data_IF_509147768414
#
_entry.id   IF_509147768414
#
_cell.length_a   1.000
_cell.length_b   1.000
_cell.length_c   1.000
_cell.angle_alpha   90.00
_cell.angle_beta   90.00
_cell.angle_gamma   90.00
#
_symmetry.space_group_name_H-M   'P 1'
#
loop_
_entity.id
_entity.type
_entity.pdbx_description
1 polymer ?
#
# COMPACT_ATOMS: atom_id res chain seq x y z
N UNK A 1 53.30 44.88 -2.29
CA UNK A 1 51.33 45.06 -2.79
C UNK A 1 50.64 43.77 -1.65
N UNK A 2 50.61 44.22 -0.99
CA UNK A 2 48.70 44.41 -0.92
C UNK A 2 48.35 43.30 -0.73
N UNK A 3 47.73 43.19 0.49
CA UNK A 3 46.04 42.78 1.26
C UNK A 3 45.18 42.58 0.39
N UNK A 4 43.67 41.72 0.91
CA UNK A 4 43.80 41.55 2.11
C UNK A 4 42.39 40.41 2.07
N UNK A 5 42.58 40.45 3.83
CA UNK A 5 41.72 40.03 4.99
C UNK A 5 40.27 39.92 4.69
N UNK A 6 39.55 38.95 4.98
CA UNK A 6 38.28 39.23 6.02
C UNK A 6 37.98 37.90 6.74
N UNK A 7 38.41 38.05 7.91
CA UNK A 7 37.56 37.85 9.02
C UNK A 7 36.40 37.15 9.29
N UNK A 8 36.51 36.46 10.16
CA UNK A 8 35.48 35.45 11.20
C UNK A 8 34.62 36.53 11.93
N UNK A 9 33.70 36.99 12.00
CA UNK A 9 32.76 37.36 12.53
C UNK A 9 31.83 35.81 13.68
N UNK A 10 32.05 35.73 14.94
CA UNK A 10 31.10 35.25 15.53
C UNK A 10 29.86 36.07 15.89
N UNK A 11 29.20 35.40 15.90
CA UNK A 11 27.64 35.91 16.27
C UNK A 11 27.43 35.08 17.74
N UNK A 12 27.46 36.35 18.63
CA UNK A 12 26.99 35.80 20.07
C UNK A 12 25.58 35.79 20.24
N UNK A 13 24.76 34.48 20.83
CA UNK A 13 22.96 34.71 20.30
C UNK A 13 22.67 35.18 21.96
N UNK A 14 22.40 36.42 22.20
CA UNK A 14 22.30 37.49 23.24
C UNK A 14 20.63 36.95 23.58
N UNK A 15 20.21 36.25 25.03
CA UNK A 15 19.55 36.24 25.29
C UNK A 15 18.37 37.32 25.83
N UNK A 16 16.82 37.49 25.12
CA UNK A 16 16.57 38.44 25.28
C UNK A 16 14.66 38.18 25.52
N UNK A 17 14.50 38.02 26.61
CA UNK A 17 13.38 37.91 27.33
C UNK A 17 12.53 39.26 26.64
N UNK A 18 10.78 39.50 26.51
CA UNK A 18 10.07 40.78 26.99
C UNK A 18 9.11 40.08 27.69
N UNK A 19 8.84 41.21 28.53
CA UNK A 19 7.47 41.22 29.78
C UNK A 19 6.37 41.55 29.26
N UNK A 20 5.56 41.11 30.39
CA UNK A 20 4.18 41.35 30.24
C UNK A 20 3.72 43.01 30.43
N UNK A 21 2.73 43.26 29.74
CA UNK A 21 2.23 44.83 30.07
C UNK A 21 0.61 43.99 29.21
N UNK A 22 -0.85 44.92 30.05
CA UNK A 22 -1.79 45.03 30.19
C UNK A 22 -2.73 45.44 28.94
N UNK A 23 -3.94 45.08 29.55
CA UNK A 23 -5.28 46.56 28.97
C UNK A 23 -5.57 46.27 27.58
N UNK A 24 -6.64 45.91 27.29
CA UNK A 24 -8.11 46.83 27.29
C UNK A 24 -9.17 45.87 26.23
N UNK A 25 -10.72 45.49 27.50
CA UNK A 25 -11.61 45.42 26.24
C UNK A 25 -11.98 46.29 25.27
N UNK A 26 -13.11 46.29 24.56
CA UNK A 26 -14.39 46.72 24.40
C UNK A 26 -15.68 45.82 23.88
N UNK A 27 -16.79 45.74 24.75
CA UNK A 27 -17.89 44.75 24.98
C UNK A 27 -19.07 45.38 23.93
N UNK A 28 -19.99 44.80 23.35
CA UNK A 28 -21.54 44.23 22.79
C UNK A 28 -22.13 45.62 21.87
N UNK A 29 -22.67 45.05 21.02
CA UNK A 29 -23.76 45.59 20.49
C UNK A 29 -24.81 44.48 20.05
N UNK A 30 -25.97 44.48 20.76
CA UNK A 30 -26.70 43.60 20.45
C UNK A 30 -28.14 44.21 19.29
N UNK A 31 -28.85 43.52 19.34
CA UNK A 31 -30.30 44.25 17.99
C UNK A 31 -30.56 43.29 16.51
N UNK A 32 -31.68 43.12 16.16
CA UNK A 32 -32.97 42.50 16.43
C UNK A 32 -33.47 41.79 15.58
N UNK A 33 -34.56 41.16 16.27
CA UNK A 33 -35.39 40.47 15.21
C UNK A 33 -36.86 41.06 14.41
N UNK A 34 -37.41 40.30 13.73
CA UNK A 34 -38.59 40.04 12.92
C UNK A 34 -39.20 41.43 12.11
N UNK A 35 -40.49 41.09 11.35
CA UNK A 35 -40.75 40.08 10.54
C UNK A 35 -41.11 39.89 8.85
N UNK A 36 -41.51 39.59 8.33
CA UNK A 36 -42.81 38.69 7.02
C UNK A 36 -43.50 40.20 6.33
N UNK A 37 -43.10 39.12 4.89
CA UNK A 37 -44.52 39.67 3.63
C UNK A 37 -43.98 38.81 2.84
N UNK A 38 -45.04 37.44 2.10
CA UNK A 38 -45.36 37.36 0.91
C UNK A 38 -46.70 38.10 0.48
N UNK A 39 -47.18 37.89 -0.80
CA UNK A 39 -48.39 37.39 -1.30
C UNK A 39 -48.00 36.60 -2.60
N UNK A 40 -48.50 35.75 -2.77
CA UNK A 40 -49.44 34.74 -3.74
C UNK A 40 -49.56 35.19 -5.41
N UNK A 41 -50.12 34.35 -6.40
CA UNK A 41 -50.93 33.15 -6.63
C UNK A 41 -50.65 32.40 -7.52
N UNK A 42 -51.27 31.14 -7.28
CA UNK A 42 -51.66 29.97 -8.08
C UNK A 42 -52.68 29.95 -9.57
N UNK A 43 -52.85 28.94 -10.43
CA UNK A 43 -53.43 28.05 -10.15
C UNK A 43 -53.34 26.47 -10.78
N UNK A 44 -52.63 25.46 -10.59
CA UNK A 44 -53.36 24.45 -9.79
C UNK A 44 -54.86 23.76 -11.00
N UNK A 45 -54.39 22.79 -10.78
CA UNK A 45 -55.83 21.56 -11.81
C UNK A 45 -54.73 19.75 -10.59
N UNK A 46 -55.63 19.79 -10.13
CA UNK A 46 -55.40 18.34 -9.36
C UNK A 46 -56.61 17.33 -10.23
N UNK A 47 -56.94 15.87 -9.34
CA UNK A 47 -56.26 14.78 -9.69
C UNK A 47 -56.82 13.68 -9.79
N UNK A 48 -56.39 12.51 -9.75
CA UNK A 48 -56.92 10.92 -9.21
C UNK A 48 -56.58 9.96 -9.91
N UNK A 49 -56.39 8.50 -9.02
CA UNK A 49 -56.20 8.05 -7.76
C UNK A 49 -55.23 7.01 -7.97
N UNK A 50 -54.81 6.88 -6.75
CA UNK A 50 -54.20 5.25 -6.81
C UNK A 50 -53.14 5.48 -5.09
N UNK A 51 -53.86 4.65 -4.11
CA UNK A 51 -53.49 4.76 -2.89
C UNK A 51 -53.57 3.65 -2.46
N UNK A 52 -53.20 2.78 -1.44
CA UNK A 52 -52.26 2.78 -0.92
C UNK A 52 -51.48 1.39 -0.89
N UNK A 53 -49.93 1.70 -0.32
CA UNK A 53 -49.01 0.29 0.19
C UNK A 53 -47.49 0.64 0.62
N UNK A 54 -47.42 0.27 1.88
CA UNK A 54 -46.53 0.57 2.27
C UNK A 54 -44.53 -0.80 1.69
N UNK A 55 -43.51 -0.17 2.52
CA UNK A 55 -42.76 -0.82 2.76
C UNK A 55 -42.51 -2.01 1.80
N UNK A 56 -41.56 -1.80 1.02
CA UNK A 56 -41.01 -3.64 1.42
C UNK A 56 -39.04 -2.73 0.36
N UNK A 57 -37.76 -2.50 1.53
CA UNK A 57 -37.02 -3.43 1.00
C UNK A 57 -36.80 -4.50 0.37
N UNK A 58 -36.34 -4.86 -0.76
CA UNK A 58 -36.24 -6.28 -1.08
C UNK A 58 -35.06 -6.47 -2.31
N UNK A 59 -33.91 -6.76 -1.10
CA UNK A 59 -32.84 -7.33 -1.62
C UNK A 59 -32.37 -7.74 -2.87
N UNK A 60 -31.14 -7.13 -3.06
CA UNK A 60 -30.00 -7.72 -4.17
C UNK A 60 -29.11 -8.37 -3.27
N UNK A 61 -29.23 -9.91 -3.85
CA UNK A 61 -28.23 -10.42 -3.58
C UNK A 61 -26.75 -9.67 -2.93
N UNK A 62 -27.12 -10.20 -1.48
CA UNK A 62 -26.21 -9.90 -0.57
C UNK A 62 -24.56 -10.17 -0.75
N UNK A 63 -23.75 -9.58 -1.96
CA UNK A 63 -22.36 -10.26 -1.84
C UNK A 63 -21.69 -9.54 -1.03
N UNK A 64 -21.33 -9.20 0.25
CA UNK A 64 -20.11 -9.48 1.06
C UNK A 64 -19.11 -8.46 0.40
N UNK A 65 -18.98 -7.13 0.25
CA UNK A 65 -18.33 -6.45 -0.36
C UNK A 65 -17.68 -5.21 0.64
N UNK A 66 -16.38 -5.36 0.25
CA UNK A 66 -15.48 -5.03 1.36
C UNK A 66 -15.51 -3.55 0.98
N UNK A 67 -15.51 -2.51 2.38
CA UNK A 67 -15.47 -1.21 2.09
C UNK A 67 -16.79 -0.52 1.25
N UNK A 68 -18.14 -1.22 1.18
CA UNK A 68 -18.93 -0.96 0.92
C UNK A 68 -19.92 -0.71 2.41
N UNK A 69 -21.28 0.00 1.86
CA UNK A 69 -21.98 0.51 3.31
C UNK A 69 -22.94 -0.67 3.72
N UNK A 70 -22.89 -1.34 5.04
CA UNK A 70 -24.25 -1.93 4.91
C UNK A 70 -25.37 -1.58 5.60
N UNK A 71 -26.69 -2.07 6.05
CA UNK A 71 -27.79 -1.81 5.76
C UNK A 71 -28.27 -0.90 7.52
N UNK A 72 -27.06 -0.77 8.08
CA UNK A 72 -27.34 0.13 9.40
C UNK A 72 -26.43 1.13 9.24
N UNK A 73 -26.10 1.68 8.11
CA UNK A 73 -25.02 2.65 7.83
C UNK A 73 -23.60 2.28 8.01
N UNK A 74 -23.16 1.59 8.23
CA UNK A 74 -21.70 1.19 8.86
C UNK A 74 -20.91 0.60 7.37
N UNK A 75 -19.76 0.80 7.90
CA UNK A 75 -18.61 0.06 6.39
C UNK A 75 -18.03 -1.21 6.81
N UNK A 76 -18.60 -2.00 5.76
CA UNK A 76 -17.99 -3.05 5.64
C UNK A 76 -16.44 -3.50 5.63
N UNK A 77 -16.01 -3.86 6.94
CA UNK A 77 -14.36 -4.16 6.90
C UNK A 77 -14.27 -6.10 7.12
N UNK A 78 -13.38 -6.37 6.74
CA UNK A 78 -12.35 -7.62 6.70
C UNK A 78 -10.92 -7.44 7.00
N UNK A 79 -10.62 -8.24 7.77
CA UNK A 79 -9.32 -8.99 8.12
C UNK A 79 -8.74 -9.79 7.06
N UNK A 80 -7.95 -9.19 5.67
CA UNK A 80 -7.44 -9.62 4.80
C UNK A 80 -5.96 -10.04 5.13
N UNK A 81 -4.81 -11.15 5.47
CA UNK A 81 -3.80 -11.20 5.25
C UNK A 81 -3.04 -10.46 6.73
N UNK A 82 -3.76 -10.54 7.90
CA UNK A 82 -3.76 -10.03 8.96
C UNK A 82 -3.69 -8.00 8.35
N UNK A 83 -4.66 -7.96 7.77
CA UNK A 83 -4.47 -5.99 7.13
C UNK A 83 -6.30 -6.08 7.75
N UNK A 84 -6.79 -4.70 7.97
CA UNK A 84 -8.13 -4.11 8.03
C UNK A 84 -8.00 -3.75 6.71
N UNK A 85 -9.05 -4.57 6.18
CA UNK A 85 -9.46 -3.68 4.65
C UNK A 85 -11.17 -2.95 4.56
N UNK A 86 -11.59 -2.15 3.84
CA UNK A 86 -10.22 -0.34 3.61
C UNK A 86 -9.28 -0.22 4.08
N UNK A 87 -8.16 -0.78 4.17
CA UNK A 87 -6.88 -0.11 4.83
C UNK A 87 -6.99 1.53 4.94
N UNK A 88 -7.58 2.45 4.20
CA UNK A 88 -7.52 3.88 4.18
C UNK A 88 -8.33 4.22 5.25
N UNK A 89 -9.61 4.10 5.16
CA UNK A 89 -11.07 4.24 5.80
C UNK A 89 -10.76 3.72 7.63
N UNK A 90 -10.23 2.48 7.60
CA UNK A 90 -9.85 2.35 8.80
C UNK A 90 -8.78 2.92 9.19
N UNK A 91 -7.81 3.38 8.83
CA UNK A 91 -6.63 4.21 9.26
C UNK A 91 -7.19 5.68 9.90
N UNK A 92 -7.77 6.23 8.68
CA UNK A 92 -8.12 7.52 9.05
C UNK A 92 -9.39 7.20 10.22
N UNK A 93 -10.28 6.68 10.42
CA UNK A 93 -11.30 6.82 11.31
C UNK A 93 -10.33 6.45 12.94
N UNK A 94 -9.23 5.35 13.24
CA UNK A 94 -8.71 5.42 13.96
C UNK A 94 -8.26 6.29 14.26
N UNK A 95 -7.56 7.14 13.86
CA UNK A 95 -7.38 8.41 13.77
C UNK A 95 -7.70 9.24 14.21
N UNK A 96 -8.76 9.35 13.70
CA UNK A 96 -9.85 10.26 14.45
C UNK A 96 -10.74 9.93 15.61
N UNK A 97 -10.34 8.83 16.30
CA UNK A 97 -10.93 8.48 17.57
C UNK A 97 -9.67 8.73 18.50
N UNK A 98 -8.46 8.23 17.83
CA UNK A 98 -7.27 8.59 19.00
C UNK A 98 -7.62 10.29 19.52
N UNK A 99 -8.03 11.30 18.76
CA UNK A 99 -8.24 12.84 19.45
C UNK A 99 -8.98 13.08 20.43
N UNK A 100 -10.28 12.06 20.76
CA UNK A 100 -11.03 11.94 21.20
C UNK A 100 -10.96 11.50 22.70
N UNK A 101 -9.22 11.08 22.90
CA UNK A 101 -8.79 10.76 24.13
C UNK A 101 -7.79 10.42 24.33
N UNK A 102 -7.14 11.58 24.05
CA UNK A 102 -5.21 11.26 24.78
C UNK A 102 -4.51 11.33 25.97
N UNK A 103 -4.30 10.18 26.55
CA UNK A 103 -3.81 9.93 27.75
C UNK A 103 -2.17 10.97 27.89
N UNK A 104 -2.31 11.90 29.08
CA UNK A 104 -0.59 12.56 29.04
C UNK A 104 0.30 11.67 29.69
N UNK A 105 -0.35 10.36 30.50
CA UNK A 105 1.14 9.41 31.09
C UNK A 105 1.05 8.28 29.47
N UNK A 106 0.36 8.94 28.28
CA UNK A 106 0.43 8.04 27.08
C UNK A 106 1.12 8.32 26.61
N UNK A 107 2.31 8.61 26.60
CA UNK A 107 4.01 9.19 25.88
C UNK A 107 3.74 8.06 24.70
N UNK A 108 4.09 6.71 24.84
CA UNK A 108 4.25 6.06 23.87
C UNK A 108 2.46 4.76 24.01
N UNK A 109 2.23 3.90 22.48
CA UNK A 109 1.38 2.93 22.88
C UNK A 109 1.02 2.54 23.75
N UNK A 110 2.19 1.65 23.96
CA UNK A 110 2.46 0.69 25.05
C UNK A 110 1.66 1.16 26.79
N UNK A 111 2.56 2.42 27.07
CA UNK A 111 1.62 3.46 27.89
C UNK A 111 0.94 3.77 28.16
N UNK A 112 0.07 4.10 26.86
CA UNK A 112 -1.76 4.29 26.83
C UNK A 112 -2.37 2.66 27.34
N UNK A 113 -3.25 3.52 28.97
CA UNK A 113 -4.09 2.41 29.38
C UNK A 113 -4.84 1.21 28.59
N UNK A 114 -5.18 -0.03 28.87
CA UNK A 114 -6.17 -0.88 28.80
C UNK A 114 -7.14 -0.10 27.99
N UNK A 115 -7.77 0.63 29.29
CA UNK A 115 -9.38 1.29 29.57
C UNK A 115 -9.33 2.36 28.16
N UNK A 116 -8.26 2.84 28.22
CA UNK A 116 -8.56 3.91 26.59
C UNK A 116 -8.46 3.25 25.26
N UNK A 117 -7.35 1.74 25.53
CA UNK A 117 -7.80 0.92 23.97
C UNK A 117 -8.71 0.84 24.03
N UNK A 118 -9.25 0.24 24.56
CA UNK A 118 -10.92 -0.63 24.77
C UNK A 118 -11.84 0.90 24.24
N UNK A 119 -11.71 1.50 24.95
CA UNK A 119 -12.14 3.02 24.57
C UNK A 119 -12.38 2.92 22.96
N UNK A 120 -11.39 3.67 22.53
CA UNK A 120 -10.89 3.73 21.15
C UNK A 120 -11.32 2.59 20.14
N UNK A 121 -11.46 1.20 20.57
CA UNK A 121 -11.89 0.27 19.86
C UNK A 121 -13.77 0.19 19.63
N UNK A 122 -14.18 0.39 20.70
CA UNK A 122 -15.70 0.96 20.83
C UNK A 122 -16.28 1.34 19.59
N UNK A 123 -15.11 3.08 20.33
CA UNK A 123 -15.68 3.84 19.31
C UNK A 123 -15.71 3.74 17.65
N UNK A 124 -14.26 2.90 17.58
CA UNK A 124 -14.51 2.21 16.02
C UNK A 124 -15.34 1.26 15.73
N UNK A 125 -15.90 0.79 16.42
CA UNK A 125 -17.10 -0.16 16.34
C UNK A 125 -18.36 0.65 15.58
N UNK A 126 -18.46 2.09 16.13
CA UNK A 126 -19.90 2.54 15.63
C UNK A 126 -19.58 2.63 14.03
N UNK A 127 -18.60 2.69 13.59
CA UNK A 127 -18.46 3.11 12.17
C UNK A 127 -18.03 2.08 10.87
N UNK A 128 -17.87 0.89 11.45
CA UNK A 128 -17.91 -0.43 10.53
C UNK A 128 -18.16 -1.01 11.39
N UNK A 129 -18.60 -2.30 10.35
CA UNK A 129 -19.09 -3.83 10.63
C UNK A 129 -18.17 -5.21 9.67
N UNK A 130 -18.23 -5.93 10.33
CA UNK A 130 -17.28 -7.29 9.84
C UNK A 130 -18.00 -8.63 10.30
N UNK A 131 -17.80 -9.45 9.42
CA UNK A 131 -18.48 -10.97 9.46
C UNK A 131 -17.48 -11.72 10.66
N UNK A 132 -16.04 -11.77 10.52
CA UNK A 132 -15.01 -12.70 11.41
C UNK A 132 -15.26 -12.34 13.02
N UNK A 133 -14.65 -12.70 13.83
CA UNK A 133 -14.11 -12.67 15.13
C UNK A 133 -13.97 -11.11 15.98
N UNK A 134 -14.55 -10.71 16.50
CA UNK A 134 -14.06 -9.51 17.41
C UNK A 134 -12.68 -10.18 17.76
N UNK A 135 -12.31 -10.64 18.36
CA UNK A 135 -10.59 -10.64 18.30
C UNK A 135 -9.84 -10.67 17.54
N UNK A 136 -10.27 -11.37 16.60
CA UNK A 136 -9.30 -11.31 15.18
C UNK A 136 -9.06 -9.83 14.61
N UNK A 137 -10.12 -8.99 14.50
CA UNK A 137 -10.54 -7.65 13.97
C UNK A 137 -9.86 -7.44 15.30
N UNK A 138 -9.85 -6.97 16.11
CA UNK A 138 -9.35 -6.72 17.45
C UNK A 138 -7.76 -6.45 17.60
N UNK A 139 -7.66 -7.67 17.48
CA UNK A 139 -5.82 -7.74 17.00
C UNK A 139 -4.99 -6.78 15.47
N UNK A 140 -6.23 -6.88 14.74
CA UNK A 140 -5.22 -6.65 13.46
C UNK A 140 -5.80 -5.07 13.50
N UNK A 141 -7.08 -4.86 14.39
CA UNK A 141 -6.96 -3.42 14.74
C UNK A 141 -5.79 -2.34 15.12
N UNK A 142 -5.39 -3.31 16.42
CA UNK A 142 -4.34 -2.51 17.65
C UNK A 142 -2.98 -2.84 16.64
N UNK A 143 -2.94 -3.31 15.74
CA UNK A 143 -1.48 -3.11 15.50
C UNK A 143 -1.48 -1.88 13.90
N UNK A 144 -2.65 -1.56 13.86
CA UNK A 144 -2.86 -0.25 12.68
C UNK A 144 -3.23 1.13 14.00
N UNK A 145 -3.40 0.35 15.38
CA UNK A 145 -3.74 1.44 16.06
C UNK A 145 -2.03 1.68 16.47
N UNK A 146 -1.39 1.11 16.91
CA UNK A 146 -0.30 1.10 17.43
C UNK A 146 0.29 1.63 16.03
N UNK A 147 0.27 2.22 15.05
CA UNK A 147 1.21 2.82 14.00
C UNK A 147 0.31 4.10 13.80
N UNK A 148 -0.63 4.30 13.93
CA UNK A 148 -1.38 5.23 14.02
C UNK A 148 -0.95 6.61 14.68
N UNK A 149 -1.00 6.06 16.53
CA UNK A 149 -0.72 6.57 17.48
C UNK A 149 1.28 7.06 17.30
N UNK A 150 2.15 6.49 16.65
CA UNK A 150 2.96 7.00 16.50
C UNK A 150 3.16 7.54 15.40
N UNK A 151 2.84 7.91 14.20
CA UNK A 151 2.14 9.07 13.45
C UNK A 151 2.11 9.95 13.67
N UNK A 152 0.73 10.41 14.61
CA UNK A 152 0.01 11.01 15.46
C UNK A 152 1.26 11.87 16.03
N UNK A 153 2.15 11.44 17.27
CA UNK A 153 2.83 12.10 18.15
C UNK A 153 3.73 12.75 17.32
N UNK A 154 4.59 11.57 16.26
CA UNK A 154 5.45 11.99 15.43
C UNK A 154 4.71 14.06 14.54
N UNK A 155 3.68 13.40 13.38
CA UNK A 155 3.77 15.18 13.39
C UNK A 155 3.38 15.78 14.25
N UNK A 156 2.68 15.79 15.21
CA UNK A 156 2.72 16.42 16.42
C UNK A 156 3.90 17.44 16.84
N UNK A 157 5.04 16.43 17.14
CA UNK A 157 6.62 16.61 17.25
C UNK A 157 6.38 17.73 16.05
N UNK A 158 6.57 17.08 14.63
CA UNK A 158 7.09 17.68 13.81
C UNK A 158 6.74 19.46 13.88
N UNK A 159 5.33 19.54 14.12
CA UNK A 159 4.63 20.64 13.59
C UNK A 159 5.15 21.40 14.91
N UNK A 160 4.98 20.96 16.30
CA UNK A 160 6.01 21.71 17.08
C UNK A 160 7.39 21.86 16.69
N UNK A 161 8.08 21.51 16.82
CA UNK A 161 9.87 21.69 16.35
C UNK A 161 9.57 22.58 15.28
N UNK A 162 9.26 22.54 14.12
CA UNK A 162 9.41 23.51 12.86
C UNK A 162 9.03 24.66 12.84
N UNK A 163 7.28 24.80 13.15
CA UNK A 163 6.48 25.78 13.59
C UNK A 163 6.05 26.32 14.90
N UNK A 164 6.57 25.74 15.81
CA UNK A 164 6.39 26.35 17.29
C UNK A 164 5.01 26.34 17.61
N UNK A 165 3.85 25.05 16.39
CA UNK A 165 2.61 25.07 16.64
C UNK A 165 1.97 23.70 17.06
N UNK A 166 1.11 24.34 18.43
CA UNK A 166 0.64 23.01 19.00
C UNK A 166 -0.72 22.94 17.96
N UNK A 167 -1.30 21.40 17.87
CA UNK A 167 -2.14 21.05 17.34
C UNK A 167 -3.45 20.96 18.68
N UNK A 168 -4.30 21.73 18.07
CA UNK A 168 -5.74 21.93 19.11
C UNK A 168 -6.30 20.91 19.56
N UNK A 169 -6.63 19.87 18.50
CA UNK A 169 -6.91 18.79 18.79
C UNK A 169 -6.07 17.72 20.36
N UNK A 170 -5.30 18.28 20.48
CA UNK A 170 -4.62 17.39 21.50
C UNK A 170 -4.92 18.84 23.06
N UNK A 171 -5.58 18.53 24.12
CA UNK A 171 -4.84 18.87 25.10
C UNK A 171 -3.65 19.25 25.76
N UNK A 172 -3.72 20.38 26.26
CA UNK A 172 -2.79 21.29 26.72
C UNK A 172 -1.59 20.05 27.48
N UNK A 173 -2.55 19.81 28.86
CA UNK A 173 -1.97 18.76 29.61
C UNK A 173 -1.07 17.70 28.98
N UNK A 174 -1.66 17.16 28.12
CA UNK A 174 -0.70 15.93 27.05
C UNK A 174 0.19 16.63 26.29
N UNK A 175 0.15 17.83 25.57
CA UNK A 175 0.92 18.64 25.09
C UNK A 175 2.37 18.65 26.18
N UNK A 176 2.38 19.26 27.36
CA UNK A 176 3.23 19.77 28.40
C UNK A 176 4.21 18.71 28.66
N UNK A 177 3.26 17.68 28.96
CA UNK A 177 3.92 16.03 29.58
C UNK A 177 5.01 15.20 27.97
N UNK A 178 4.43 15.38 26.74
CA UNK A 178 4.64 15.37 25.59
C UNK A 178 6.35 15.61 25.26
N UNK A 179 6.38 17.20 25.33
CA UNK A 179 7.15 18.09 25.09
C UNK A 179 8.31 17.60 26.42
N UNK A 180 8.06 17.41 27.54
CA UNK A 180 9.34 17.06 28.48
C UNK A 180 9.51 15.92 28.07
N UNK A 181 9.35 15.36 27.86
CA UNK A 181 9.50 13.74 27.25
C UNK A 181 10.59 13.78 26.19
N UNK A 182 10.31 14.78 25.17
CA UNK A 182 10.93 14.55 23.47
C UNK A 182 12.33 15.32 24.35
N UNK A 183 12.58 16.53 25.37
CA UNK A 183 13.72 17.02 25.83
C UNK A 183 14.37 16.27 26.06
N UNK A 184 14.27 15.24 27.14
CA UNK A 184 14.80 14.12 27.72
C UNK A 184 16.26 13.30 27.03
N UNK A 185 17.75 13.45 27.83
CA UNK A 185 18.39 13.01 27.26
C UNK A 185 18.64 11.96 26.09
N UNK A 186 18.36 11.12 26.71
CA UNK A 186 17.57 10.05 25.97
C UNK A 186 16.64 9.72 24.59
N UNK A 187 15.50 10.59 25.05
CA UNK A 187 14.94 10.46 23.91
C UNK A 187 15.79 11.56 22.59
N UNK A 188 16.62 12.28 22.75
CA UNK A 188 17.07 12.98 21.90
C UNK A 188 18.55 12.20 21.45
N UNK A 189 18.89 11.52 21.91
CA UNK A 189 19.95 10.88 21.75
C UNK A 189 19.64 9.28 20.22
N UNK A 190 18.76 9.29 21.06
CA UNK A 190 17.65 8.29 20.22
C UNK A 190 17.05 8.49 18.83
N UNK A 191 16.67 9.67 19.02
CA UNK A 191 16.25 10.61 17.47
C UNK A 191 17.24 10.95 16.79
N UNK A 192 18.39 11.15 17.22
CA UNK A 192 19.76 11.77 16.40
C UNK A 192 20.73 10.18 15.56
N UNK A 193 20.73 9.26 15.92
CA UNK A 193 20.80 7.79 15.87
C UNK A 193 19.72 7.57 15.12
N UNK A 194 18.64 7.50 15.07
CA UNK A 194 17.60 7.74 13.81
C UNK A 194 18.19 8.64 12.55
N UNK A 195 18.13 9.72 12.67
CA UNK A 195 18.47 10.50 11.64
C UNK A 195 19.88 10.22 10.62
N UNK A 196 20.34 9.82 11.76
CA UNK A 196 22.14 9.34 10.84
C UNK A 196 21.59 8.34 10.54
N UNK A 197 21.14 7.17 10.61
CA UNK A 197 20.47 5.93 10.10
C UNK A 197 19.94 5.96 9.22
N UNK A 198 18.86 7.22 9.06
CA UNK A 198 18.33 7.51 7.65
C UNK A 198 19.26 7.62 6.59
N UNK A 199 20.00 8.75 6.91
CA UNK A 199 20.90 9.32 6.07
C UNK A 199 21.85 8.19 5.34
N UNK A 200 21.41 7.12 5.85
CA UNK A 200 22.23 5.95 5.45
C UNK A 200 24.34 5.95 5.15
N UNK A 201 24.23 6.95 6.61
CA UNK A 201 25.85 7.19 6.53
C UNK A 201 26.25 8.04 5.68
N UNK A 202 25.59 8.84 4.81
CA UNK A 202 26.41 9.77 3.94
C UNK A 202 26.07 11.53 4.43
N UNK A 203 27.76 11.65 3.98
CA UNK A 203 27.76 13.13 4.63
C UNK A 203 26.58 14.04 4.21
N UNK A 204 26.48 14.98 4.50
CA UNK A 204 25.11 16.31 4.27
C UNK A 204 24.95 16.65 2.24
N UNK A 205 24.71 16.14 1.72
CA UNK A 205 23.68 16.56 0.44
C UNK A 205 23.29 15.40 -0.74
N UNK A 206 23.72 13.81 -0.44
CA UNK A 206 23.08 13.43 -1.38
C UNK A 206 21.92 12.21 -0.39
N UNK A 207 20.64 12.17 -0.59
CA UNK A 207 19.99 11.57 -0.47
C UNK A 207 19.27 10.43 -1.28
N UNK A 208 19.97 9.94 -1.66
CA UNK A 208 19.51 8.76 -2.97
C UNK A 208 17.83 7.63 -2.54
N UNK A 209 16.73 8.15 -2.89
CA UNK A 209 15.77 7.44 -2.53
C UNK A 209 16.19 5.39 -2.09
N UNK A 210 15.89 4.90 -1.58
CA UNK A 210 15.87 3.47 -1.86
C UNK A 210 14.72 2.91 -2.70
N UNK A 211 13.52 3.28 -3.27
CA UNK A 211 12.97 2.74 -3.73
C UNK A 211 11.77 3.58 -4.72
N UNK A 212 11.09 4.35 -5.25
CA UNK A 212 10.28 4.88 -6.06
C UNK A 212 8.92 5.14 -5.71
N UNK A 213 8.38 4.16 -5.00
CA UNK A 213 6.73 4.15 -4.65
C UNK A 213 6.60 5.08 -4.10
N UNK A 214 7.26 6.14 -3.52
CA UNK A 214 6.77 7.27 -2.78
C UNK A 214 6.04 6.97 -1.54
N UNK A 215 4.85 7.59 -1.37
CA UNK A 215 3.87 6.65 -0.47
C UNK A 215 2.78 5.76 -0.34
N UNK A 216 3.05 5.43 -1.79
CA UNK A 216 2.15 4.36 -1.90
C UNK A 216 2.35 2.75 -1.44
N UNK A 217 1.94 2.19 -0.92
CA UNK A 217 2.56 1.51 -0.14
C UNK A 217 2.76 -0.02 -1.50
N UNK A 218 3.75 -1.02 -0.87
CA UNK A 218 4.12 -2.22 -1.79
C UNK A 218 2.84 -3.21 -2.60
N UNK A 219 1.41 -3.02 -1.27
CA UNK A 219 0.87 -3.97 -1.92
C UNK A 219 -0.64 -3.26 -3.05
N UNK A 220 -0.61 -1.98 -2.49
CA UNK A 220 -1.30 -1.25 -3.35
C UNK A 220 -0.12 -1.04 -4.77
N UNK A 221 0.91 -1.22 -4.81
CA UNK A 221 1.32 -1.37 -6.33
C UNK A 221 1.12 -2.80 -6.66
N UNK A 222 1.20 -3.55 -6.00
CA UNK A 222 0.37 -4.89 -6.93
C UNK A 222 -0.63 -5.56 -7.03
N UNK A 223 -1.58 -4.87 -6.52
CA UNK A 223 -2.76 -4.84 -6.90
C UNK A 223 -2.93 -3.61 -8.22
N UNK A 224 -2.18 -2.55 -8.54
CA UNK A 224 -2.05 -2.16 -9.52
C UNK A 224 -1.39 -2.63 -10.62
N UNK A 225 -0.61 -3.76 -10.24
CA UNK A 225 0.35 -4.28 -11.70
C UNK A 225 -0.83 -5.77 -11.51
N UNK A 226 -1.69 -5.78 -10.71
CA UNK A 226 -2.49 -7.46 -10.80
C UNK A 226 -3.27 -6.84 -11.66
N UNK A 227 -4.41 -5.67 -12.06
CA UNK A 227 -5.05 -4.80 -12.68
C UNK A 227 -4.47 -5.11 -14.42
N UNK A 228 -3.32 -4.46 -14.00
CA UNK A 228 -2.67 -4.60 -15.75
C UNK A 228 -1.90 -5.70 -16.32
N UNK A 229 -1.79 -6.65 -15.51
CA UNK A 229 -1.23 -8.01 -15.79
C UNK A 229 -2.59 -8.78 -16.11
N UNK A 230 -3.60 -8.38 -15.43
CA UNK A 230 -4.89 -9.34 -15.57
C UNK A 230 -4.56 -10.88 -14.67
N UNK A 231 -3.57 -10.85 -13.68
CA UNK A 231 -3.15 -11.56 -12.98
C UNK A 231 -2.43 -10.99 -11.69
N UNK A 232 -1.95 -12.03 -10.56
CA UNK A 232 -1.26 -11.10 -9.46
C UNK A 232 0.50 -10.81 -9.83
N UNK A 233 1.13 -10.08 -9.41
CA UNK A 233 2.36 -10.12 -9.97
C UNK A 233 3.28 -10.49 -9.19
N UNK A 234 4.24 -11.00 -9.62
CA UNK A 234 5.51 -11.84 -8.69
C UNK A 234 6.52 -11.05 -7.88
N UNK A 235 7.02 -11.50 -6.98
CA UNK A 235 8.12 -10.85 -6.83
C UNK A 235 9.20 -10.11 -7.16
N UNK A 236 9.79 -10.57 -8.51
CA UNK A 236 10.75 -9.40 -9.01
C UNK A 236 9.92 -8.43 -9.84
N UNK A 237 8.47 -8.51 -10.04
CA UNK A 237 8.11 -7.68 -10.90
C UNK A 237 7.64 -6.59 -10.01
N UNK A 238 7.47 -6.89 -8.91
CA UNK A 238 7.09 -5.83 -8.16
C UNK A 238 8.18 -5.06 -7.65
N UNK A 239 9.35 -5.82 -7.70
CA UNK A 239 11.13 -5.36 -7.45
C UNK A 239 11.50 -4.42 -8.23
N UNK A 240 11.24 -4.50 -9.88
CA UNK A 240 12.01 -4.12 -10.31
C UNK A 240 10.74 -3.36 -11.16
N UNK A 241 9.64 -2.82 -10.78
CA UNK A 241 8.25 -1.51 -10.80
C UNK A 241 8.72 -0.70 -9.43
N UNK A 242 9.43 -1.09 -8.63
CA UNK A 242 9.59 -0.21 -7.81
C UNK A 242 11.03 0.44 -7.45
N UNK A 243 11.45 -0.42 -7.71
CA UNK A 243 13.32 0.16 -7.64
C UNK A 243 14.19 0.64 -9.10
N UNK A 244 13.25 0.81 -10.13
CA UNK A 244 13.29 1.42 -11.26
C UNK A 244 12.87 3.11 -11.02
N UNK A 245 13.59 4.13 -11.88
CA UNK A 245 13.21 5.41 -12.05
C UNK A 245 11.96 5.56 -13.25
N UNK A 246 10.90 6.20 -12.26
CA UNK A 246 9.41 6.25 -13.17
C UNK A 246 8.61 4.98 -13.82
N UNK A 247 9.63 4.18 -12.87
CA UNK A 247 8.85 2.60 -13.30
C UNK A 247 9.10 1.88 -14.61
N UNK A 248 10.36 2.67 -15.50
CA UNK A 248 10.95 2.51 -16.52
C UNK A 248 11.11 0.89 -17.25
N UNK A 249 11.34 0.03 -15.45
CA UNK A 249 11.54 -1.26 -15.52
C UNK A 249 13.18 -1.39 -16.18
N UNK A 250 14.24 -0.22 -16.16
CA UNK A 250 15.69 -0.25 -16.93
C UNK A 250 16.05 0.35 -16.40
N UNK A 251 16.16 1.86 -15.76
CA UNK A 251 17.04 2.58 -14.72
C UNK A 251 17.04 2.20 -13.36
N UNK A 252 17.83 1.61 -12.80
CA UNK A 252 17.69 1.67 -11.16
C UNK A 252 18.41 2.54 -10.36
N UNK A 253 17.60 2.81 -9.20
CA UNK A 253 18.11 4.32 -8.51
C UNK A 253 19.02 3.81 -7.78
N UNK A 254 19.30 2.80 -7.47
CA UNK A 254 20.68 2.08 -6.29
C UNK A 254 21.52 1.19 -6.93
N UNK A 255 23.08 1.11 -6.94
CA UNK A 255 23.70 0.13 -7.60
C UNK A 255 23.24 -1.51 -6.77
N UNK A 256 22.78 -1.58 -5.64
CA UNK A 256 22.40 -2.72 -4.84
C UNK A 256 21.09 -3.27 -5.58
N UNK A 257 20.03 -2.23 -5.79
CA UNK A 257 18.82 -2.91 -6.57
C UNK A 257 19.93 -3.69 -8.41
N UNK A 258 19.90 -3.30 -8.89
CA UNK A 258 20.63 -3.49 -9.95
C UNK A 258 21.49 -4.89 -9.85
N UNK A 259 22.75 -4.80 -8.61
CA UNK A 259 23.25 -6.21 -8.42
C UNK A 259 22.12 -7.30 -7.85
N UNK A 260 21.31 -6.95 -7.37
CA UNK A 260 20.02 -8.26 -7.04
C UNK A 260 19.37 -8.27 -8.59
N UNK A 261 19.41 -7.73 -8.92
CA UNK A 261 18.19 -7.86 -10.57
C UNK A 261 19.17 -8.76 -11.41
N UNK A 262 20.40 -8.46 -11.55
CA UNK A 262 21.10 -9.26 -12.42
C UNK A 262 21.36 -10.84 -11.96
N UNK A 263 21.81 -10.57 -10.28
CA UNK A 263 21.28 -12.21 -10.06
C UNK A 263 20.00 -12.84 -10.21
N UNK A 264 19.17 -12.18 -10.24
CA UNK A 264 17.62 -12.16 -10.68
C UNK A 264 17.71 -13.05 -12.01
N UNK A 265 18.30 -12.18 -12.49
CA UNK A 265 18.49 -13.02 -14.08
C UNK A 265 19.65 -14.01 -14.21
N UNK A 266 20.42 -14.15 -14.39
CA UNK A 266 21.56 -15.18 -13.78
C UNK A 266 21.04 -16.53 -12.92
N UNK A 267 20.21 -16.78 -12.16
CA UNK A 267 19.55 -17.59 -11.61
C UNK A 267 18.25 -17.98 -12.21
N UNK A 268 17.60 -17.32 -13.49
CA UNK A 268 16.59 -17.46 -13.98
C UNK A 268 17.06 -18.60 -15.53
N UNK A 269 17.88 -17.88 -15.94
CA UNK A 269 19.14 -18.53 -17.01
C UNK A 269 19.51 -20.09 -16.27
N UNK A 270 20.07 -20.13 -15.50
CA UNK A 270 20.43 -21.52 -14.83
C UNK A 270 19.36 -21.95 -14.70
N UNK A 271 18.31 -21.70 -13.98
CA UNK A 271 16.85 -22.65 -13.60
C UNK A 271 16.56 -23.00 -14.88
N UNK A 272 16.23 -22.10 -15.84
CA UNK A 272 15.23 -22.60 -16.98
C UNK A 272 16.16 -23.44 -18.26
N UNK A 273 17.48 -23.84 -17.91
CA UNK A 273 18.00 -25.34 -18.26
C UNK A 273 17.34 -26.37 -18.39
N UNK A 274 17.12 -26.91 -19.74
CA UNK A 274 16.36 -27.48 -20.01
C UNK A 274 16.98 -29.38 -19.39
N UNK A 275 16.14 -30.65 -19.01
CA UNK A 275 17.01 -31.39 -18.42
C UNK A 275 17.60 -32.10 -19.50
N UNK A 276 18.81 -33.37 -19.29
CA UNK A 276 19.57 -33.80 -20.56
C UNK A 276 18.69 -34.55 -21.43
N UNK A 277 18.39 -34.42 -22.65
CA UNK A 277 17.20 -35.39 -23.47
C UNK A 277 16.11 -34.46 -23.59
N UNK A 278 15.33 -33.15 -22.70
CA UNK A 278 14.45 -32.42 -23.27
C UNK A 278 14.51 -31.16 -23.97
N UNK A 279 13.74 -30.78 -25.11
CA UNK A 279 14.21 -29.17 -25.64
C UNK A 279 12.98 -28.46 -24.46
N UNK A 280 12.19 -28.31 -23.84
CA UNK A 280 11.22 -27.83 -22.74
C UNK A 280 12.16 -26.92 -21.70
N UNK A 281 12.22 -25.64 -21.27
CA UNK A 281 12.39 -25.13 -20.44
C UNK A 281 11.91 -25.73 -18.89
N UNK A 282 12.10 -25.63 -18.10
CA UNK A 282 11.86 -26.17 -16.76
C UNK A 282 11.06 -24.74 -16.07
N UNK A 283 9.72 -25.40 -15.67
CA UNK A 283 9.23 -23.83 -15.30
C UNK A 283 9.82 -23.69 -13.66
N UNK A 284 9.60 -22.10 -14.25
CA UNK A 284 11.16 -21.45 -12.70
C UNK A 284 9.81 -20.55 -11.81
N UNK A 285 9.84 -21.30 -10.46
CA UNK A 285 9.05 -20.48 -9.24
C UNK A 285 9.42 -19.18 -9.61
N UNK A 286 9.22 -18.28 -10.03
CA UNK A 286 9.49 -16.75 -9.74
C UNK A 286 9.63 -15.89 -8.55
N UNK A 287 8.68 -16.54 -7.27
CA UNK A 287 9.11 -15.85 -5.59
C UNK A 287 10.14 -16.27 -5.29
N UNK A 288 10.03 -18.19 -5.30
CA UNK A 288 11.38 -18.18 -5.15
C UNK A 288 12.52 -18.24 -5.67
N UNK A 289 12.64 -17.72 -7.17
CA UNK A 289 13.67 -17.47 -7.82
C UNK A 289 14.20 -15.80 -6.96
N UNK A 290 13.18 -14.93 -6.77
CA UNK A 290 13.93 -13.72 -5.79
C UNK A 290 13.88 -14.19 -4.64
N UNK A 291 13.52 -14.89 -3.71
CA UNK A 291 14.06 -15.06 -2.54
C UNK A 291 15.24 -15.65 -2.08
N UNK A 292 15.77 -16.27 -3.45
CA UNK A 292 17.28 -16.70 -3.32
C UNK A 292 17.65 -16.04 -4.00
N UNK A 293 17.28 -14.97 -4.54
CA UNK A 293 18.22 -13.86 -4.94
C UNK A 293 18.64 -13.04 -3.89
N UNK A 294 17.44 -12.70 -3.47
CA UNK A 294 17.78 -11.90 -1.92
C UNK A 294 18.42 -12.05 -0.86
N UNK A 295 19.18 -13.89 -0.76
CA UNK A 295 19.38 -14.61 0.66
C UNK A 295 17.88 -14.70 1.43
N UNK A 296 16.75 -15.11 1.00
CA UNK A 296 15.84 -15.36 1.83
C UNK A 296 15.54 -14.32 2.85
N UNK A 297 15.27 -14.93 4.30
CA UNK A 297 14.85 -13.86 5.09
C UNK A 297 15.45 -13.41 6.34
N UNK A 298 16.05 -12.38 6.24
CA UNK A 298 16.85 -11.58 7.39
C UNK A 298 16.67 -12.20 8.99
N UNK A 299 17.52 -11.52 9.69
CA UNK A 299 17.35 -11.97 11.52
C UNK A 299 15.83 -11.42 11.71
N UNK A 300 15.21 -10.20 11.24
CA UNK A 300 14.33 -9.80 11.59
C UNK A 300 13.16 -10.64 10.77
N UNK A 301 13.18 -11.61 9.97
CA UNK A 301 11.76 -12.56 9.39
C UNK A 301 11.59 -11.58 8.01
N UNK A 302 12.40 -10.51 7.90
CA UNK A 302 12.23 -10.14 6.75
C UNK A 302 13.04 -10.37 4.90
N UNK A 303 12.22 -10.14 4.02
CA UNK A 303 12.66 -10.48 2.40
C UNK A 303 12.85 -8.66 2.05
N UNK A 304 14.19 -8.47 1.86
CA UNK A 304 14.25 -7.36 0.95
C UNK A 304 13.90 -6.87 0.47
N UNK A 305 13.55 -5.46 -0.06
CA UNK A 305 12.53 -4.62 -0.72
C UNK A 305 10.89 -4.81 -1.39
N UNK A 306 10.74 -6.57 -0.48
CA UNK A 306 9.34 -6.11 -0.90
C UNK A 306 8.10 -5.89 0.38
N UNK A 307 8.70 -5.24 1.00
CA UNK A 307 7.66 -4.19 1.84
C UNK A 307 6.68 -5.28 2.84
N UNK A 308 5.46 -4.26 2.66
CA UNK A 308 4.20 -4.84 3.07
C UNK A 308 3.75 -5.66 2.28
N UNK A 309 3.69 -6.14 1.08
CA UNK A 309 3.78 -7.61 0.24
C UNK A 309 4.46 -8.55 0.53
N UNK A 310 5.06 -8.55 1.44
CA UNK A 310 6.05 -10.03 1.96
C UNK A 310 5.15 -11.36 2.20
N UNK A 311 3.92 -10.67 2.95
CA UNK A 311 3.01 -12.07 3.26
C UNK A 311 2.12 -12.23 1.92
N UNK A 312 2.09 -11.39 1.00
CA UNK A 312 1.31 -11.79 0.12
C UNK A 312 1.79 -12.85 -1.15
N UNK A 313 3.43 -12.88 -1.02
CA UNK A 313 4.07 -13.98 -2.09
C UNK A 313 4.66 -14.69 -1.10
N UNK A 314 4.82 -14.66 0.11
CA UNK A 314 5.70 -15.87 1.13
C UNK A 314 4.88 -15.98 2.43
N UNK A 315 3.45 -16.58 2.38
CA UNK A 315 2.99 -16.69 3.47
C UNK A 315 2.95 -18.23 3.91
N UNK A 316 3.45 -18.20 5.13
CA UNK A 316 3.35 -19.31 5.41
C UNK A 316 2.32 -20.58 4.75
N UNK A 317 2.73 -21.77 4.24
CA UNK A 317 1.94 -22.39 3.44
C UNK A 317 0.79 -23.36 5.20
N UNK A 318 0.52 -23.01 6.12
CA UNK A 318 -0.21 -23.86 7.37
C UNK A 318 -0.87 -22.72 8.11
N UNK A 319 -1.48 -21.45 7.15
CA UNK A 319 -2.73 -21.01 7.77
C UNK A 319 -3.35 -21.69 6.93
N UNK A 320 -4.70 -22.18 7.63
CA UNK A 320 -6.17 -23.19 7.48
C UNK A 320 -6.88 -22.11 7.52
N UNK A 321 -6.96 -21.20 6.41
CA UNK A 321 -7.87 -20.14 5.49
C UNK A 321 -8.47 -20.84 4.11
N UNK A 322 -8.90 -21.32 3.92
CA UNK A 322 -9.31 -21.79 2.83
C UNK A 322 -9.91 -20.79 1.81
N UNK A 323 -9.61 -20.18 0.68
CA UNK A 323 -10.23 -20.04 -0.27
C UNK A 323 -10.39 -18.00 -0.45
N UNK A 324 -9.82 -16.93 -1.41
CA UNK A 324 -9.73 -17.60 -2.40
C UNK A 324 -8.65 -16.49 -3.25
N UNK A 325 -7.47 -17.71 -3.81
CA UNK A 325 -6.86 -17.34 -4.68
C UNK A 325 -7.08 -17.88 -6.11
N UNK A 326 -8.30 -16.80 -6.89
CA UNK A 326 -8.56 -16.83 -8.06
C UNK A 326 -7.10 -17.00 -9.05
N UNK A 327 -5.98 -17.42 -8.53
CA UNK A 327 -4.92 -17.31 -9.32
C UNK A 327 -4.96 -18.62 -9.96
N UNK A 328 -5.04 -18.54 -11.34
CA UNK A 328 -5.40 -19.71 -12.16
C UNK A 328 -3.89 -20.39 -12.96
N UNK A 329 -3.54 -20.45 -12.42
CA UNK A 329 -2.12 -21.41 -12.49
C UNK A 329 -2.70 -22.75 -12.19
N UNK A 330 -2.56 -23.77 -12.98
CA UNK A 330 -2.59 -25.06 -13.11
C UNK A 330 -1.24 -25.80 -12.47
N UNK A 331 -1.89 -26.45 -11.21
CA UNK A 331 -1.23 -27.21 -10.48
C UNK A 331 0.33 -28.26 -11.00
N UNK A 332 0.90 -28.07 -10.41
CA UNK A 332 2.58 -29.15 -10.72
C UNK A 332 1.47 -30.62 -11.34
N UNK A 333 0.40 -31.06 -11.05
CA UNK A 333 -0.12 -32.19 -11.38
C UNK A 333 -0.82 -31.78 -13.06
N UNK A 334 -1.56 -30.88 -12.86
CA UNK A 334 -2.27 -30.73 -14.50
C UNK A 334 -1.27 -30.39 -15.08
N UNK A 335 -0.36 -30.03 -15.45
CA UNK A 335 0.87 -29.99 -16.60
C UNK A 335 1.67 -31.71 -17.18
N UNK A 336 1.26 -32.23 -16.04
CA UNK A 336 1.80 -34.29 -16.59
C UNK A 336 0.50 -34.47 -17.40
N UNK A 337 -0.74 -33.78 -16.96
CA UNK A 337 -2.08 -34.64 -17.89
C UNK A 337 -2.00 -33.77 -19.11
N UNK A 338 -1.44 -32.59 -19.44
CA UNK A 338 -1.60 -31.78 -20.79
C UNK A 338 -0.48 -32.18 -21.71
N UNK A 339 0.51 -32.79 -20.79
CA UNK A 339 2.07 -33.51 -21.85
C UNK A 339 1.34 -34.20 -23.18
N UNK A 340 0.98 -35.41 -23.15
CA UNK A 340 0.29 -35.86 -24.20
C UNK A 340 -0.64 -35.33 -25.26
N UNK A 341 -1.37 -34.40 -24.59
CA UNK A 341 -2.22 -33.89 -25.95
C UNK A 341 -1.59 -32.40 -26.72
N UNK A 342 -0.90 -31.87 -25.70
CA UNK A 342 0.21 -31.47 -27.00
C UNK A 342 1.21 -32.08 -27.62
N UNK A 343 1.80 -33.20 -27.57
CA UNK A 343 2.54 -34.05 -28.28
C UNK A 343 1.96 -34.41 -29.40
N UNK A 344 0.68 -34.22 -29.46
CA UNK A 344 -0.64 -34.83 -30.46
C UNK A 344 -1.03 -33.77 -30.60
N UNK A 345 -0.96 -32.42 -30.49
CA UNK A 345 -1.01 -31.48 -31.54
C UNK A 345 0.22 -31.03 -31.90
N UNK A 346 1.40 -30.93 -31.48
CA UNK A 346 2.73 -31.32 -32.69
C UNK A 346 2.45 -31.85 -34.01
N UNK A 347 2.43 -33.23 -33.49
CA UNK A 347 2.64 -34.34 -34.49
C UNK A 347 1.61 -33.93 -35.80
N UNK A 348 0.35 -33.13 -35.43
CA UNK A 348 -0.85 -32.60 -36.30
C UNK A 348 -0.18 -31.37 -36.92
N UNK A 349 0.62 -30.43 -36.33
CA UNK A 349 1.13 -29.86 -37.04
C UNK A 349 2.50 -29.88 -37.90
N UNK A 350 3.14 -30.84 -37.84
CA UNK A 350 4.24 -31.87 -38.84
C UNK A 350 3.41 -32.49 -39.23
N UNK A 351 2.53 -32.66 -39.74
CA UNK A 351 1.78 -33.40 -40.64
C UNK A 351 1.21 -32.32 -41.43
N UNK A 352 0.77 -31.40 -41.54
CA UNK A 352 0.31 -30.08 -41.59
C UNK A 352 1.28 -29.12 -42.80
N UNK A 353 2.58 -28.80 -42.07
CA UNK A 353 3.66 -28.58 -42.62
C UNK A 353 4.40 -29.15 -43.80
N UNK A 354 3.84 -30.36 -43.83
CA UNK A 354 4.43 -31.48 -44.49
C UNK A 354 3.66 -31.68 -45.80
N UNK A 355 1.92 -31.83 -45.41
CA UNK A 355 0.90 -31.31 -46.72
C UNK A 355 1.30 -29.63 -47.36
N UNK A 356 1.76 -28.70 -47.04
CA UNK A 356 2.05 -27.76 -47.36
C UNK A 356 3.16 -27.73 -48.31
N UNK A 357 4.34 -28.29 -48.15
CA UNK A 357 5.52 -28.33 -48.54
C UNK A 357 5.66 -29.41 -49.55
N UNK A 358 4.31 -30.52 -49.92
CA UNK A 358 4.24 -31.09 -50.98
C UNK A 358 2.89 -30.16 -52.04
N UNK A 359 2.07 -29.73 -51.41
CA UNK A 359 1.47 -28.20 -52.48
C UNK A 359 2.18 -27.73 -53.14
N UNK A 360 3.32 -26.98 -52.53
CA UNK A 360 4.23 -26.53 -52.97
C UNK A 360 5.26 -26.85 -54.22
N UNK A 361 5.42 -27.91 -53.67
CA UNK A 361 6.60 -28.71 -54.52
C UNK A 361 5.98 -29.24 -56.28
N UNK A 362 4.12 -30.06 -55.95
CA UNK A 362 3.44 -29.93 -57.06
C UNK A 362 3.51 -28.62 -57.86
N UNK A 363 2.96 -27.46 -56.96
CA UNK A 363 3.26 -25.80 -57.89
C UNK A 363 4.46 -25.79 -58.52
N UNK A 364 5.54 -26.17 -58.09
CA UNK A 364 6.58 -25.75 -59.24
C UNK A 364 7.00 -26.39 -59.89
N UNK A 365 6.53 -28.20 -60.07
CA UNK A 365 6.52 -29.29 -60.87
C UNK A 365 5.15 -28.49 -62.45
N UNK A 366 4.15 -28.18 -61.90
CA UNK A 366 3.30 -27.50 -62.74
C UNK A 366 3.51 -26.62 -63.29
N UNK A 367 4.46 -25.61 -63.01
CA UNK A 367 4.82 -24.63 -63.62
C UNK A 367 6.27 -25.06 -64.59
N UNK A 368 7.16 -25.88 -64.30
CA UNK A 368 8.15 -26.22 -65.12
C UNK A 368 7.28 -26.81 -65.98
N UNK A 369 6.25 -27.94 -65.82
CA UNK A 369 5.97 -28.41 -67.18
C UNK A 369 5.16 -27.55 -68.15
N UNK A 370 4.32 -26.34 -67.51
CA UNK A 370 3.95 -24.90 -68.38
C UNK A 370 4.84 -23.91 -68.97
N UNK A 371 6.25 -23.91 -68.60
CA UNK A 371 7.00 -23.39 -69.73
C UNK A 371 7.99 -24.45 -70.72
N UNK A 372 7.54 -25.79 -70.34
CA UNK A 372 8.02 -26.37 -71.45
C UNK A 372 7.27 -26.66 -72.40
N UNK A 373 6.15 -26.09 -72.58
CA UNK A 373 4.96 -25.82 -73.42
C UNK A 373 5.12 -25.14 -74.42
N UNK A 374 5.75 -24.00 -73.80
CA UNK A 374 5.79 -22.34 -74.82
C UNK A 374 7.29 -22.34 -75.30
N UNK A 375 8.08 -23.11 -75.33
CA UNK A 375 9.22 -23.33 -76.50
C UNK A 375 9.22 -23.70 -78.17
#
# INVERSE_FOLDING_TARGET
MRMPRRQTSGQQIMLRTPEMSQQSTPEMSQHHHTPDQTPQNTPCQTPDPGTPGESSSAVINGVWKVGTMHDDGRIRVEVIEGVLEPSNKCSKQTSSVMFERLEHKGFTWKLVSKDTKLFYFEEFKKYFIWRQSDDLVYQAWLQSASHRYKDLRSRARAKWEKKNQLDNRIGKNVWLSWIEEWKTPECMAKTEIKRNNRKGGADVNEYPATHTGGSSSARKTAALLADDYTRDPFSPELFLYTHTKNHDMKTFIDEKSAKIYEKIKALRDERSRPVDGSSTPRPVDENQLYYDAVGGRNSRNKIYSIGSSQNLFYAPSSSTIAHISNSSYPNSQDYEKLQPELEVMKERMKEMDAMQQRMKDMENLLARMSDNQNQ
#
